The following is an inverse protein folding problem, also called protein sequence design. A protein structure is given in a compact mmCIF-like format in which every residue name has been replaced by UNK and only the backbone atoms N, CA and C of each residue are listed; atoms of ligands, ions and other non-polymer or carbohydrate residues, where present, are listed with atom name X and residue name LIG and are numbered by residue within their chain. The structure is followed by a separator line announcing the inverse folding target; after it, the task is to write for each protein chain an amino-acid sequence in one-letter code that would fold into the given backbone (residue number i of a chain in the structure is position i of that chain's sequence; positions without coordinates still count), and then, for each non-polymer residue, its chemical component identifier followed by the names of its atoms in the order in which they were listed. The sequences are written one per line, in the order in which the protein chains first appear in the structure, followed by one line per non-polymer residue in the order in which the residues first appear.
data_IF_151193091566
#
_entry.id   IF_151193091566
#
_cell.length_a   1.000
_cell.length_b   1.000
_cell.length_c   1.000
_cell.angle_alpha   90.00
_cell.angle_beta   90.00
_cell.angle_gamma   90.00
#
_symmetry.space_group_name_H-M   'P 1'
#
loop_
_entity.id
_entity.type
_entity.pdbx_description
1 polymer ?
#
# COMPACT_ATOMS: atom_id res chain seq x y z
N UNK A 1 6.07 -27.67 23.54
CA UNK A 1 6.80 -26.79 22.64
C UNK A 1 6.34 -25.67 21.98
N UNK A 2 7.33 -24.43 22.14
CA UNK A 2 6.99 -23.30 21.83
C UNK A 2 7.28 -23.22 20.27
N UNK A 3 5.78 -23.40 19.79
CA UNK A 3 5.60 -22.77 18.43
C UNK A 3 6.12 -21.40 18.11
N UNK A 4 7.14 -21.45 17.51
CA UNK A 4 7.17 -19.74 16.84
C UNK A 4 5.98 -19.25 16.47
N UNK A 5 5.89 -17.97 16.54
CA UNK A 5 4.71 -17.30 16.51
C UNK A 5 4.52 -16.82 14.74
N UNK A 6 6.48 -16.86 14.37
CA UNK A 6 6.45 -16.71 12.45
C UNK A 6 6.50 -18.15 12.06
N UNK A 7 5.43 -18.51 11.11
CA UNK A 7 5.77 -19.30 10.08
C UNK A 7 6.74 -19.73 8.99
N UNK A 8 6.80 -18.35 8.61
CA UNK A 8 8.17 -18.01 7.77
C UNK A 8 8.61 -16.46 7.37
N UNK A 9 9.76 -16.43 7.41
CA UNK A 9 9.84 -15.01 6.76
C UNK A 9 10.81 -15.44 5.25
N UNK A 10 10.11 -14.14 4.75
CA UNK A 10 10.50 -14.21 2.89
C UNK A 10 11.40 -12.84 2.57
N UNK A 11 12.69 -12.82 2.28
CA UNK A 11 13.58 -11.90 1.66
C UNK A 11 12.76 -11.57 0.51
N UNK A 12 12.92 -10.43 0.64
CA UNK A 12 11.90 -9.26 -0.64
C UNK A 12 13.23 -9.62 -1.87
N UNK A 13 12.82 -10.07 -2.71
CA UNK A 13 13.36 -10.19 -4.46
C UNK A 13 13.45 -8.74 -5.13
N UNK A 14 14.70 -8.12 -5.18
CA UNK A 14 14.47 -6.79 -6.38
C UNK A 14 14.09 -7.04 -7.24
N UNK A 15 13.27 -5.79 -7.70
CA UNK A 15 12.36 -6.03 -9.36
C UNK A 15 12.50 -4.66 -9.93
N UNK A 16 13.40 -4.44 -11.22
CA UNK A 16 13.41 -3.35 -12.10
C UNK A 16 11.82 -3.07 -12.34
N UNK A 17 11.07 -1.97 -12.21
CA UNK A 17 9.45 -1.65 -12.51
C UNK A 17 9.98 0.10 -14.14
N UNK A 18 11.14 -0.34 -14.30
CA UNK A 18 11.80 0.75 -15.46
C UNK A 18 12.70 1.59 -14.96
N UNK A 19 13.37 1.78 -14.41
CA UNK A 19 14.18 2.98 -13.44
C UNK A 19 14.15 2.58 -11.94
N UNK A 20 13.26 1.94 -11.70
CA UNK A 20 12.83 2.06 -10.04
C UNK A 20 12.99 0.55 -9.56
N UNK A 21 13.94 0.33 -8.85
CA UNK A 21 13.71 -0.81 -8.08
C UNK A 21 12.85 -1.05 -6.86
N UNK A 22 12.01 -2.00 -6.78
CA UNK A 22 11.19 -2.54 -5.87
C UNK A 22 11.60 -3.92 -4.93
N UNK A 23 11.23 -3.97 -3.54
CA UNK A 23 11.41 -5.38 -3.14
C UNK A 23 10.28 -5.79 -2.80
N UNK A 24 10.49 -6.98 -3.71
CA UNK A 24 8.59 -8.06 -3.99
C UNK A 24 9.09 -8.93 -2.88
N UNK A 25 8.05 -8.84 -1.87
CA UNK A 25 7.62 -9.86 -0.62
C UNK A 25 6.78 -11.03 -1.22
N UNK A 26 5.84 -10.66 -1.55
CA UNK A 26 4.58 -11.03 -2.52
C UNK A 26 4.26 -11.05 -3.86
N UNK A 27 3.91 -11.86 -4.65
CA UNK A 27 3.71 -13.36 -4.64
C UNK A 27 4.95 -14.33 -4.16
N UNK A 28 5.09 -14.77 -3.05
CA UNK A 28 5.86 -16.11 -2.99
C UNK A 28 5.98 -17.64 -3.30
N UNK A 29 6.49 -18.11 -4.15
CA UNK A 29 6.17 -19.85 -4.49
C UNK A 29 5.61 -20.29 -3.44
N UNK A 30 6.21 -20.36 -1.93
CA UNK A 30 5.31 -21.04 -1.13
C UNK A 30 4.55 -20.71 -0.03
N UNK A 31 3.81 -19.06 -0.72
CA UNK A 31 3.21 -18.20 -0.47
C UNK A 31 2.97 -17.00 -0.90
N UNK A 32 1.83 -17.55 -1.97
CA UNK A 32 0.95 -16.38 -2.52
C UNK A 32 0.04 -15.38 -2.19
N UNK A 33 -0.48 -15.87 -0.82
CA UNK A 33 -1.10 -14.61 -0.20
C UNK A 33 -1.04 -15.10 1.54
N UNK A 34 -1.91 -14.18 2.17
CA UNK A 34 -1.54 -13.80 3.44
C UNK A 34 -3.03 -13.14 3.78
N UNK A 35 -4.15 -13.74 4.36
CA UNK A 35 -5.18 -13.18 4.15
C UNK A 35 -6.09 -12.37 2.67
N UNK A 36 -6.13 -11.79 2.43
CA UNK A 36 -6.80 -11.63 0.86
C UNK A 36 -5.43 -10.41 0.54
N UNK A 37 -4.05 -10.71 1.37
CA UNK A 37 -3.18 -10.06 0.39
C UNK A 37 -2.51 -10.80 -0.83
N UNK A 38 -2.21 -10.38 -1.75
CA UNK A 38 -1.78 -10.92 -2.93
C UNK A 38 -0.62 -10.70 -3.41
N UNK A 39 -0.07 -9.24 -3.14
CA UNK A 39 1.41 -8.72 -3.47
C UNK A 39 1.09 -7.34 -2.65
N UNK A 40 2.93 -7.39 -2.38
CA UNK A 40 3.17 -6.59 -1.32
C UNK A 40 4.72 -6.11 -2.32
N UNK A 41 4.91 -5.01 -2.55
CA UNK A 41 6.05 -4.20 -2.53
C UNK A 41 6.56 -3.17 -1.96
N UNK A 42 7.81 -3.44 -1.35
CA UNK A 42 8.40 -2.24 -0.80
C UNK A 42 8.76 -1.30 -2.13
N UNK A 43 8.69 0.14 -2.04
CA UNK A 43 9.09 1.30 -2.74
C UNK A 43 10.49 1.96 -2.00
N UNK A 44 11.36 1.74 -2.05
CA UNK A 44 12.75 2.35 -1.67
C UNK A 44 13.03 1.78 -0.28
N UNK A 45 13.46 2.53 0.55
CA UNK A 45 13.88 3.98 0.82
C UNK A 45 14.84 4.09 -0.67
N UNK A 46 14.54 4.94 -1.65
CA UNK A 46 15.83 5.83 -2.60
C UNK A 46 15.32 7.04 -2.69
N UNK A 47 16.29 7.77 -3.50
CA UNK A 47 16.52 9.60 -4.17
C UNK A 47 16.50 9.80 -5.24
N UNK A 48 15.42 10.65 -6.16
CA UNK A 48 15.49 11.20 -7.01
C UNK A 48 16.21 12.34 -7.16
N UNK A 49 16.80 12.52 -8.27
CA UNK A 49 18.22 13.64 -8.78
C UNK A 49 16.91 14.58 -9.23
N UNK A 50 16.40 15.77 -9.57
CA UNK A 50 16.22 16.70 -10.69
C UNK A 50 15.73 16.37 -11.93
N UNK A 51 14.78 16.07 -12.43
CA UNK A 51 14.76 15.21 -13.48
C UNK A 51 14.15 14.05 -13.86
N UNK A 52 14.44 12.92 -12.32
CA UNK A 52 14.16 11.59 -12.36
C UNK A 52 12.93 11.44 -11.54
N UNK A 53 12.81 10.41 -11.79
CA UNK A 53 11.17 9.85 -10.97
C UNK A 53 10.86 8.42 -11.27
N UNK A 54 9.41 8.53 -10.44
CA UNK A 54 8.92 7.05 -11.02
C UNK A 54 8.07 7.32 -12.34
N UNK A 55 8.10 6.66 -13.29
CA UNK A 55 6.65 7.10 -14.24
C UNK A 55 6.18 5.37 -15.11
N UNK A 56 5.14 4.80 -13.66
CA UNK A 56 4.95 3.92 -14.16
C UNK A 56 3.56 4.54 -15.10
N UNK A 57 3.68 3.85 -16.58
CA UNK A 57 2.83 3.67 -18.01
C UNK A 57 1.29 3.17 -17.26
N UNK A 58 0.80 3.76 -18.00
CA UNK A 58 -0.84 3.39 -17.78
C UNK A 58 -0.62 2.08 -17.88
N UNK A 59 -1.88 1.25 -17.57
CA UNK A 59 -1.28 -0.77 -17.33
C UNK A 59 -3.18 -0.62 -15.97
N UNK A 60 -3.22 -1.85 -16.50
CA UNK A 60 -5.04 -2.59 -16.31
C UNK A 60 -4.82 -2.96 -15.35
N UNK A 61 -5.33 -3.33 -14.19
CA UNK A 61 -6.10 -4.52 -13.37
C UNK A 61 -7.50 -4.86 -13.32
N UNK A 62 -7.53 -5.79 -13.17
CA UNK A 62 -9.24 -6.54 -12.93
C UNK A 62 -8.99 -6.96 -11.14
N UNK A 63 -10.13 -7.12 -10.58
CA UNK A 63 -10.66 -8.57 -9.72
C UNK A 63 -10.16 -7.83 -8.53
N UNK A 64 -9.09 -7.53 -8.36
CA UNK A 64 -7.90 -6.81 -7.08
C UNK A 64 -8.56 -5.34 -6.54
N UNK A 65 -8.19 -4.59 -5.62
CA UNK A 65 -7.92 -3.55 -5.21
C UNK A 65 -6.17 -3.24 -4.95
N UNK A 66 -5.60 -2.05 -5.24
CA UNK A 66 -4.38 -1.94 -4.69
C UNK A 66 -4.44 -0.41 -3.99
N UNK A 67 -3.28 -1.33 -3.20
CA UNK A 67 -3.04 -0.08 -1.81
C UNK A 67 -2.00 0.79 -1.92
N UNK A 68 -1.75 1.91 -2.38
CA UNK A 68 -0.56 2.87 -1.89
C UNK A 68 -0.48 3.55 -0.90
N UNK A 69 0.75 3.19 0.32
CA UNK A 69 0.84 4.09 1.08
C UNK A 69 2.25 4.45 1.49
N UNK A 70 2.54 5.60 1.68
CA UNK A 70 4.08 6.25 1.75
C UNK A 70 4.31 6.44 3.02
N UNK A 71 5.90 6.14 3.65
CA UNK A 71 6.53 6.49 4.53
C UNK A 71 7.42 7.94 3.90
N UNK A 72 8.21 8.06 2.88
CA UNK A 72 8.31 9.92 2.54
C UNK A 72 8.06 9.79 0.69
N UNK A 73 8.16 11.21 0.65
CA UNK A 73 7.95 11.28 -1.07
C UNK A 73 6.66 12.03 -0.97
N UNK A 74 5.93 11.72 -2.04
CA UNK A 74 4.64 12.04 -3.36
C UNK A 74 4.72 11.42 -4.49
N UNK A 75 3.86 10.82 -4.44
CA UNK A 75 2.99 9.81 -6.12
C UNK A 75 1.78 10.54 -6.75
N UNK A 76 1.74 10.57 -8.08
CA UNK A 76 0.60 11.57 -8.33
C UNK A 76 0.29 9.91 -8.90
N UNK A 77 -1.09 10.07 -9.12
CA UNK A 77 -2.06 8.89 -9.00
C UNK A 77 -3.09 9.40 -10.40
N UNK A 78 -3.18 8.60 -11.71
CA UNK A 78 -4.46 8.85 -12.38
C UNK A 78 -5.11 7.78 -13.26
N UNK A 79 -6.06 7.55 -12.96
CA UNK A 79 -7.14 6.52 -13.73
C UNK A 79 -8.36 6.71 -14.76
N UNK A 80 -8.74 5.89 -15.33
CA UNK A 80 -9.51 5.89 -16.58
C UNK A 80 -10.92 6.21 -15.82
N UNK A 81 -11.15 6.68 -14.79
CA UNK A 81 -12.47 7.55 -14.35
C UNK A 81 -12.75 8.65 -13.93
N UNK A 82 -11.00 9.65 -14.32
CA UNK A 82 -11.02 10.27 -14.37
C UNK A 82 -10.39 11.24 -12.74
N UNK A 83 -9.85 10.37 -11.84
CA UNK A 83 -9.09 11.10 -10.72
C UNK A 83 -7.82 11.06 -11.15
N UNK A 84 -7.55 12.45 -10.20
CA UNK A 84 -6.36 12.54 -10.25
C UNK A 84 -5.56 13.26 -8.81
N UNK A 85 -5.25 12.52 -8.49
CA UNK A 85 -4.77 12.86 -6.90
C UNK A 85 -3.18 12.44 -6.87
N UNK A 86 -2.90 13.29 -5.89
CA UNK A 86 -1.46 13.36 -5.09
C UNK A 86 -1.33 12.61 -3.79
N UNK A 87 -1.16 11.52 -3.63
CA UNK A 87 -0.58 11.17 -1.85
C UNK A 87 0.55 11.49 -1.81
N UNK A 88 0.74 11.08 -0.28
CA UNK A 88 1.44 11.77 0.71
C UNK A 88 2.13 10.87 1.66
N UNK A 89 2.72 11.38 2.50
CA UNK A 89 3.26 10.09 4.07
C UNK A 89 2.21 10.00 4.98
N UNK A 90 1.72 8.73 4.84
CA UNK A 90 0.39 8.55 5.51
C UNK A 90 -0.95 8.37 5.16
N UNK A 91 -0.96 8.68 4.01
CA UNK A 91 -1.91 8.83 3.32
C UNK A 91 -2.46 7.78 2.86
N UNK A 92 -3.85 6.81 2.46
CA UNK A 92 -3.53 5.65 2.04
C UNK A 92 -4.56 6.40 0.74
N UNK A 93 -4.33 5.66 -0.83
CA UNK A 93 -5.04 5.39 -1.82
C UNK A 93 -5.62 4.16 -1.88
N UNK A 94 -6.74 3.98 -2.49
CA UNK A 94 -7.60 2.35 -2.47
C UNK A 94 -8.05 2.96 -3.98
N UNK A 95 -7.49 1.92 -4.58
CA UNK A 95 -8.09 2.01 -5.93
C UNK A 95 -9.02 0.53 -5.68
N UNK A 96 -10.02 0.19 -5.86
CA UNK A 96 -10.87 -1.15 -6.48
C UNK A 96 -10.87 -1.07 -7.76
N UNK A 97 -10.20 -2.50 -8.44
CA UNK A 97 -10.59 -2.66 -9.75
C UNK A 97 -11.39 -2.74 -10.37
N UNK A 98 -12.08 -3.87 -9.77
CA UNK A 98 -13.55 -4.84 -10.11
C UNK A 98 -13.48 -4.96 -11.39
N UNK A 99 -14.52 -4.92 -12.23
CA UNK A 99 -14.77 -5.52 -13.40
C UNK A 99 -13.41 -4.66 -14.43
N UNK A 100 -13.22 -3.41 -14.28
CA UNK A 100 -11.71 -3.32 -14.63
C UNK A 100 -11.27 -1.70 -14.84
N UNK A 101 -9.78 -1.61 -14.43
CA UNK A 101 -9.75 0.14 -14.44
C UNK A 101 -8.59 0.08 -15.16
N UNK A 102 -8.05 1.49 -15.38
CA UNK A 102 -6.59 1.69 -16.14
C UNK A 102 -5.88 2.66 -15.73
N UNK A 103 -4.80 2.62 -14.80
CA UNK A 103 -4.09 3.64 -13.59
C UNK A 103 -3.09 4.10 -14.38
N UNK A 104 -2.34 5.52 -13.78
CA UNK A 104 -0.71 5.69 -14.11
C UNK A 104 -0.43 6.04 -12.91
N UNK A 105 0.84 5.50 -12.23
CA UNK A 105 1.36 6.75 -11.08
C UNK A 105 2.83 6.76 -10.94
N UNK A 106 3.01 8.38 -10.93
CA UNK A 106 4.17 8.97 -11.57
C UNK A 106 4.71 9.79 -10.23
N UNK A 107 6.23 10.58 -10.74
CA UNK A 107 6.40 11.42 -9.56
C UNK A 107 5.71 12.80 -10.63
N UNK A 108 5.22 13.80 -9.53
CA UNK A 108 4.48 14.59 -9.73
C UNK A 108 5.45 15.90 -10.44
N UNK A 109 5.00 16.72 -11.32
CA UNK A 109 5.93 17.53 -11.77
C UNK A 109 6.57 18.67 -11.19
N UNK A 110 6.47 19.10 -9.89
CA UNK A 110 6.65 19.95 -8.89
C UNK A 110 8.51 18.65 -8.38
N UNK A 111 7.71 17.75 -8.05
CA UNK A 111 9.16 17.10 -7.20
C UNK A 111 9.88 16.58 -8.71
N UNK A 112 9.51 16.23 -9.59
CA UNK A 112 10.19 16.18 -10.80
C UNK A 112 11.40 17.07 -10.83
N UNK A 113 10.80 18.42 -11.06
CA UNK A 113 11.85 20.00 -10.75
C UNK A 113 12.63 19.66 -9.92
N UNK A 114 12.29 19.13 -8.92
CA UNK A 114 12.88 19.46 -6.99
C UNK A 114 14.03 18.71 -6.92
N UNK A 115 13.62 17.26 -7.62
CA UNK A 115 14.15 15.92 -7.19
C UNK A 115 13.12 15.61 -5.67
N UNK A 116 12.86 14.32 -5.19
CA UNK A 116 12.96 13.79 -3.90
C UNK A 116 13.06 12.62 -3.53
N UNK A 117 13.05 12.25 -2.24
CA UNK A 117 13.01 11.15 -1.86
C UNK A 117 11.58 10.20 -2.29
N UNK A 118 11.86 9.08 -1.65
CA UNK A 118 10.52 8.01 -1.79
C UNK A 118 10.60 6.93 -1.30
N UNK A 119 10.06 6.38 0.20
CA UNK A 119 9.88 5.17 0.85
C UNK A 119 8.57 4.86 0.97
N UNK A 120 7.56 4.03 0.60
CA UNK A 120 6.43 3.06 0.88
C UNK A 120 6.21 1.82 0.83
N UNK A 121 4.94 1.81 0.84
CA UNK A 121 4.51 0.30 0.22
C UNK A 121 3.73 0.40 -0.80
N UNK A 122 3.27 -0.50 -1.80
CA UNK A 122 2.38 -1.11 -2.55
C UNK A 122 1.93 -2.53 -2.19
N UNK A 123 0.88 -2.22 -2.09
CA UNK A 123 0.08 -3.94 -2.00
C UNK A 123 -1.23 -4.19 -2.21
N UNK A 124 -1.77 -5.43 -3.00
CA UNK A 124 -2.69 -5.68 -3.70
C UNK A 124 -3.67 -6.42 -3.01
N UNK A 125 -4.87 -6.33 -3.05
CA UNK A 125 -5.96 -6.89 -2.15
C UNK A 125 -6.64 -8.06 -3.10
N UNK A 126 -7.22 -9.51 -2.70
CA UNK A 126 -7.98 -10.11 -3.96
C UNK A 126 -9.56 -9.52 -3.31
N UNK A 127 -10.38 -8.94 -4.33
CA UNK A 127 -11.50 -9.21 -3.91
C UNK A 127 -12.05 -10.36 -3.88
N UNK A 128 -12.90 -10.90 -2.99
CA UNK A 128 -14.15 -12.06 -3.16
C UNK A 128 -15.06 -12.36 -4.54
N UNK A 129 -14.84 -13.47 -4.98
CA UNK A 129 -16.12 -13.99 -6.05
C UNK A 129 -16.94 -13.18 -6.28
N UNK A 130 -17.82 -12.80 -5.36
CA UNK A 130 -18.77 -11.47 -5.51
C UNK A 130 -18.56 -10.07 -5.33
N UNK A 131 -17.57 -9.74 -5.45
CA UNK A 131 -16.97 -8.49 -5.64
C UNK A 131 -16.23 -8.14 -7.16
N UNK A 132 -16.07 -9.27 -7.64
CA UNK A 132 -14.81 -9.23 -9.17
C UNK A 132 -15.40 -8.45 -10.05
N UNK A 133 -16.43 -8.45 -10.38
CA UNK A 133 -17.43 -7.90 -11.50
C UNK A 133 -17.95 -6.49 -10.87
N UNK A 134 -17.73 -6.13 -9.44
CA UNK A 134 -18.18 -4.54 -9.03
C UNK A 134 -17.39 -3.60 -10.23
N UNK A 135 -17.99 -2.39 -10.10
CA UNK A 135 -17.99 -1.24 -10.80
C UNK A 135 -16.39 -0.65 -10.26
N UNK A 136 -15.65 -0.47 -10.77
CA UNK A 136 -13.92 0.41 -10.52
C UNK A 136 -14.98 1.40 -9.51
N UNK A 137 -13.61 1.89 -8.31
CA UNK A 137 -13.37 2.94 -8.16
C UNK A 137 -12.42 3.41 -7.03
N UNK A 138 -12.13 4.37 -7.09
CA UNK A 138 -11.40 5.44 -6.32
C UNK A 138 -11.33 6.27 -4.87
N UNK A 139 -10.35 5.99 -4.03
CA UNK A 139 -10.60 6.48 -2.87
C UNK A 139 -9.43 7.24 -2.04
N UNK A 140 -9.36 8.45 -1.74
CA UNK A 140 -7.61 8.88 -1.45
C UNK A 140 -8.59 9.14 -0.06
N UNK A 141 -7.65 8.67 0.88
CA UNK A 141 -7.75 8.62 2.80
C UNK A 141 -7.10 9.70 2.94
N UNK A 142 -6.77 11.01 3.34
CA UNK A 142 -5.93 11.59 3.96
C UNK A 142 -5.25 10.83 5.20
N UNK A 143 -3.98 11.48 5.68
CA UNK A 143 -3.41 10.51 6.82
C UNK A 143 -4.20 11.01 7.85
N UNK A 144 -4.57 12.39 8.27
CA UNK A 144 -6.32 12.92 9.33
C UNK A 144 -7.39 12.12 9.53
N UNK A 145 -7.67 11.35 8.60
CA UNK A 145 -9.09 10.64 8.59
C UNK A 145 -8.99 9.02 8.87
N UNK A 146 -7.67 8.27 9.21
CA UNK A 146 -7.42 7.43 9.18
C UNK A 146 -7.03 7.27 11.15
N UNK A 147 -7.72 6.59 11.67
CA UNK A 147 -7.66 6.06 13.15
C UNK A 147 -5.56 6.00 13.56
N UNK A 148 -5.39 6.74 14.84
CA UNK A 148 -3.68 6.49 15.19
C UNK A 148 -4.22 5.59 16.60
N UNK A 149 -3.97 4.59 16.78
CA UNK A 149 -3.56 4.48 18.06
C UNK A 149 -2.22 4.10 19.13
N UNK A 150 -2.26 4.27 20.06
CA UNK A 150 -0.91 4.32 20.59
C UNK A 150 -0.98 3.40 21.64
N UNK A 151 -0.51 2.08 21.68
CA UNK A 151 0.18 1.06 22.56
C UNK A 151 1.35 1.13 22.87
N UNK A 152 1.71 1.02 24.22
CA UNK A 152 2.91 0.35 24.70
C UNK A 152 4.03 0.60 23.91
N UNK A 153 4.53 2.08 23.79
CA UNK A 153 5.78 2.71 22.96
C UNK A 153 5.22 3.00 21.45
N UNK A 154 4.63 2.24 20.97
CA UNK A 154 4.22 2.27 19.40
C UNK A 154 2.64 3.47 19.33
N UNK A 155 3.14 3.80 17.77
CA UNK A 155 2.02 4.19 16.86
C UNK A 155 1.53 3.40 15.93
N UNK A 156 0.22 3.16 16.09
CA UNK A 156 -0.51 2.42 14.90
C UNK A 156 -1.12 3.14 14.40
N UNK A 157 -1.74 3.07 12.58
CA UNK A 157 -2.19 3.88 11.64
C UNK A 157 -2.90 2.73 11.33
N UNK A 158 -4.38 2.73 11.61
CA UNK A 158 -5.30 1.84 10.51
C UNK A 158 -5.55 2.12 9.58
N UNK A 159 -4.82 1.29 8.54
CA UNK A 159 -4.97 1.58 7.30
C UNK A 159 -6.25 1.23 6.60
N UNK A 160 -6.25 -0.09 6.78
CA UNK A 160 -7.89 -0.67 6.77
C UNK A 160 -8.22 -1.66 7.36
N UNK A 161 -9.11 -2.05 7.44
CA UNK A 161 -10.40 -3.26 7.95
C UNK A 161 -9.95 -2.84 9.86
N UNK A 162 -10.37 -3.90 10.43
CA UNK A 162 -10.60 -2.80 12.22
C UNK A 162 -9.79 -3.65 12.77
N UNK A 163 -9.17 -3.32 14.03
CA UNK A 163 -8.00 -3.79 14.89
C UNK A 163 -8.15 -3.00 16.30
N UNK A 164 -7.90 -3.72 17.21
CA UNK A 164 -8.15 -3.30 18.75
C UNK A 164 -9.26 -2.48 18.88
N UNK A 165 -10.36 -3.12 18.13
CA UNK A 165 -11.83 -2.22 18.75
C UNK A 165 -11.93 -0.93 17.85
N UNK A 166 -10.72 -0.40 16.94
CA UNK A 166 -11.23 0.76 16.12
C UNK A 166 -11.44 0.34 14.63
N UNK A 167 -12.14 1.12 13.75
CA UNK A 167 -12.22 0.77 12.10
C UNK A 167 -11.50 1.45 11.40
N UNK A 168 -11.08 1.20 10.45
CA UNK A 168 -10.80 2.63 9.40
C UNK A 168 -11.98 2.59 8.81
N UNK A 169 -11.75 4.05 8.68
CA UNK A 169 -12.88 4.34 7.11
C UNK A 169 -12.68 3.97 5.27
N UNK A 170 -11.68 3.07 5.08
CA UNK A 170 -11.33 2.27 3.97
C UNK A 170 -12.41 1.56 4.23
N UNK A 171 -12.81 1.08 2.44
CA UNK A 171 -14.05 0.27 2.72
C UNK A 171 -13.33 -0.80 2.21
N UNK A 172 -13.55 -1.87 2.93
CA UNK A 172 -13.32 -3.30 1.96
C UNK A 172 -13.88 -4.49 1.99
N UNK A 173 -13.78 -5.27 0.81
CA UNK A 173 -14.54 -6.29 0.57
C UNK A 173 -14.70 -7.94 1.41
N UNK A 174 -13.21 -7.75 1.77
CA UNK A 174 -13.15 -9.02 2.93
C UNK A 174 -12.50 -8.21 4.28
N UNK A 175 -12.89 -9.06 5.49
CA UNK A 175 -12.61 -8.50 6.65
C UNK A 175 -10.67 -8.57 6.73
N UNK A 176 -10.87 -7.97 7.23
CA UNK A 176 -9.00 -7.60 7.71
C UNK A 176 -8.75 -6.76 8.84
N UNK A 177 -7.07 -6.45 8.77
CA UNK A 177 -6.77 -5.59 9.68
C UNK A 177 -5.49 -5.03 8.74
N UNK A 178 -4.94 -3.94 8.69
CA UNK A 178 -3.73 -3.83 7.92
C UNK A 178 -3.31 -1.96 8.48
N UNK A 179 -1.97 -2.04 9.14
CA UNK A 179 -1.47 -1.12 10.53
C UNK A 179 -0.02 -0.68 9.76
N UNK A 180 0.29 0.25 9.48
CA UNK A 180 0.92 1.21 9.57
C UNK A 180 1.95 0.71 11.02
N UNK A 181 2.86 0.75 11.65
CA UNK A 181 4.05 0.61 12.88
C UNK A 181 4.81 1.13 13.19
N UNK A 182 4.64 2.46 13.83
CA UNK A 182 6.09 2.85 14.26
C UNK A 182 6.45 2.49 15.78
N UNK A 183 7.17 2.18 16.40
CA UNK A 183 7.38 1.73 17.93
C UNK A 183 9.05 1.96 17.98
N UNK A 184 8.79 2.30 19.25
CA UNK A 184 10.03 2.48 20.47
C UNK A 184 11.00 1.20 20.14
N UNK A 185 11.98 1.45 20.50
CA UNK A 185 12.77 0.00 21.12
C UNK A 185 12.08 -0.87 22.31
N UNK A 186 12.19 -1.64 22.30
CA UNK A 186 11.25 -2.21 23.21
C UNK A 186 9.87 -2.45 23.34
N UNK A 187 9.11 -1.74 22.64
CA UNK A 187 7.46 -1.60 22.46
C UNK A 187 6.96 -2.58 21.97
N UNK A 188 5.84 -3.60 23.05
CA UNK A 188 5.19 -4.62 22.96
C UNK A 188 3.91 -4.56 22.43
N UNK A 189 3.85 -5.12 21.29
CA UNK A 189 2.16 -4.82 20.79
C UNK A 189 1.52 -6.58 20.52
N UNK A 190 0.51 -6.68 20.74
CA UNK A 190 -0.31 -7.93 21.25
C UNK A 190 -0.58 -8.19 19.28
N UNK A 191 -1.02 -8.99 18.81
CA UNK A 191 -1.68 -9.00 17.76
C UNK A 191 -3.55 -8.58 18.25
N UNK A 192 -3.79 -8.28 17.18
CA UNK A 192 -5.42 -7.37 17.08
C UNK A 192 -6.42 -8.91 17.07
#
# INVERSE_FOLDING_TARGET
MTHSAIEMTIEPRRRDLGGFTVGRVLPYARRRMVGPFIFFDEMGPAEFAPGTGIDVRPHPHIGLATVTYLFDGEIRHRDSLGFDAIIRPGDVNWMTAGRGIVHSERTDDPKRRSGQRLHGVQSWVALPDDALETEPSFHHHPRETLPVLRRNGAELRLIAGTAFGAASPVRTCSPMFYLGVEAAPGAEIPLP
#
